data_IF_330918903961
#
_entry.id   IF_330918903961
#
_cell.length_a   1.000
_cell.length_b   1.000
_cell.length_c   1.000
_cell.angle_alpha   90.00
_cell.angle_beta   90.00
_cell.angle_gamma   90.00
#
_symmetry.space_group_name_H-M   'P 1'
#
loop_
_entity.id
_entity.type
_entity.pdbx_description
1 polymer ?
#
# COMPACT_ATOMS: atom_id res chain seq x y z
N UNK A 1 35.28 9.67 -12.49
CA UNK A 1 34.86 9.17 -10.82
C UNK A 1 34.09 8.03 -10.66
N UNK A 2 34.73 7.57 -9.55
CA UNK A 2 34.51 6.11 -8.71
C UNK A 2 32.98 5.62 -9.13
N UNK A 3 33.22 4.59 -9.91
CA UNK A 3 31.40 4.07 -10.38
C UNK A 3 31.17 3.45 -9.39
N UNK A 4 31.55 3.12 -8.10
CA UNK A 4 30.68 3.10 -6.46
C UNK A 4 30.43 4.38 -6.10
N UNK A 5 30.24 5.13 -6.31
CA UNK A 5 30.78 6.75 -5.96
C UNK A 5 29.43 7.34 -6.47
N UNK A 6 29.71 7.16 -7.92
CA UNK A 6 28.37 7.86 -8.93
C UNK A 6 27.32 6.99 -8.66
N UNK A 7 27.22 5.35 -8.44
CA UNK A 7 25.97 4.88 -7.53
C UNK A 7 25.00 5.38 -6.57
N UNK A 8 26.07 5.31 -5.79
CA UNK A 8 25.44 5.82 -4.55
C UNK A 8 25.06 7.26 -4.77
N UNK A 9 25.75 8.25 -5.29
CA UNK A 9 24.74 9.77 -5.56
C UNK A 9 23.32 9.32 -6.45
N UNK A 10 23.51 8.71 -7.19
CA UNK A 10 22.16 8.24 -8.28
C UNK A 10 21.23 7.37 -6.82
N UNK A 11 21.23 6.48 -6.35
CA UNK A 11 20.35 6.33 -5.43
C UNK A 11 19.79 7.16 -4.32
N UNK A 12 20.98 8.28 -3.45
CA UNK A 12 20.69 9.32 -2.75
C UNK A 12 19.47 10.16 -3.60
N UNK A 13 19.92 10.64 -4.99
CA UNK A 13 19.65 11.60 -5.53
C UNK A 13 17.97 10.65 -5.97
N UNK A 14 17.64 9.29 -6.05
CA UNK A 14 16.71 8.80 -6.09
C UNK A 14 15.61 8.68 -5.11
N UNK A 15 15.95 8.35 -4.16
CA UNK A 15 15.67 8.60 -2.76
C UNK A 15 15.25 9.66 -1.78
N UNK A 16 16.07 10.98 -2.24
CA UNK A 16 15.38 12.49 -1.87
C UNK A 16 13.73 12.86 -3.19
N UNK A 17 14.03 12.17 -4.20
CA UNK A 17 12.41 12.77 -4.82
C UNK A 17 11.70 11.81 -4.83
N UNK A 18 11.89 9.90 -4.20
CA UNK A 18 10.82 9.27 -3.83
C UNK A 18 9.98 9.92 -2.79
N UNK A 19 11.09 10.86 -1.73
CA UNK A 19 10.86 11.55 -0.45
C UNK A 19 9.51 12.74 -0.68
N UNK A 20 10.37 13.09 -1.52
CA UNK A 20 9.27 14.25 -2.30
C UNK A 20 8.33 13.95 -2.51
N UNK A 21 7.56 12.61 -3.06
CA UNK A 21 6.74 12.73 -4.18
C UNK A 21 6.22 12.21 -2.82
N UNK A 22 5.95 11.43 -1.95
CA UNK A 22 5.54 11.18 -0.49
C UNK A 22 5.05 12.06 0.24
N UNK A 23 5.81 13.00 0.59
CA UNK A 23 5.43 14.22 0.94
C UNK A 23 4.49 15.27 0.28
N UNK A 24 4.80 15.37 -1.14
CA UNK A 24 3.76 16.30 -2.05
C UNK A 24 2.33 15.72 -2.11
N UNK A 25 2.02 13.56 -2.27
CA UNK A 25 0.95 13.15 -2.22
C UNK A 25 0.03 13.40 -1.63
N UNK A 26 0.76 14.00 0.03
CA UNK A 26 -0.08 14.46 0.97
C UNK A 26 -1.05 15.71 0.84
N UNK A 27 -0.36 16.46 0.07
CA UNK A 27 -1.19 17.64 0.25
C UNK A 27 -2.79 17.86 -0.38
N UNK A 28 -3.00 18.74 0.01
CA UNK A 28 -4.64 19.23 -0.50
C UNK A 28 -5.00 20.01 -1.99
N UNK A 29 -3.88 20.55 -2.34
CA UNK A 29 -3.88 21.39 -3.68
C UNK A 29 -3.86 20.05 -4.86
N UNK A 30 -5.05 18.87 -4.79
CA UNK A 30 -4.72 17.91 -5.68
C UNK A 30 -4.20 18.69 -7.37
N UNK A 31 -4.70 19.19 -7.89
CA UNK A 31 -4.51 19.69 -9.52
C UNK A 31 -2.55 20.33 -9.35
N UNK A 32 -1.92 21.29 -8.26
CA UNK A 32 -0.64 21.40 -8.39
C UNK A 32 0.06 19.88 -7.97
N UNK A 33 -0.20 19.29 -7.06
CA UNK A 33 0.53 17.87 -6.76
C UNK A 33 0.43 16.99 -7.90
N UNK A 34 -0.42 17.29 -8.67
CA UNK A 34 -0.34 15.91 -9.89
C UNK A 34 0.63 16.53 -10.85
N UNK A 35 0.72 17.93 -11.58
CA UNK A 35 1.76 18.25 -11.71
C UNK A 35 2.94 18.19 -11.38
N UNK A 36 3.32 18.03 -10.22
CA UNK A 36 4.54 18.62 -8.97
C UNK A 36 5.01 16.64 -9.09
N UNK A 37 4.52 15.57 -9.27
CA UNK A 37 4.34 14.15 -8.83
C UNK A 37 4.82 13.86 -10.69
N UNK A 38 4.01 14.14 -11.44
CA UNK A 38 4.84 13.93 -12.83
C UNK A 38 6.07 14.37 -12.76
N UNK A 39 6.44 15.58 -12.73
CA UNK A 39 8.21 16.52 -12.81
C UNK A 39 8.71 15.44 -11.78
N UNK A 40 8.34 14.81 -11.20
CA UNK A 40 9.55 14.79 -10.25
C UNK A 40 9.43 12.62 -10.66
N UNK A 41 8.42 12.16 -10.97
CA UNK A 41 8.85 10.68 -12.13
C UNK A 41 9.50 10.84 -12.98
N UNK A 42 9.18 11.43 -14.23
CA UNK A 42 10.24 12.40 -14.74
C UNK A 42 11.67 12.38 -14.86
N UNK A 43 12.39 12.89 -13.46
CA UNK A 43 13.39 13.29 -12.98
C UNK A 43 13.70 11.91 -12.37
N UNK A 44 13.04 11.12 -11.81
CA UNK A 44 13.52 9.91 -11.45
C UNK A 44 14.02 8.96 -12.38
N UNK A 45 13.30 8.99 -13.78
CA UNK A 45 13.16 8.00 -14.73
C UNK A 45 15.00 8.49 -15.34
N UNK A 46 15.38 9.97 -14.95
CA UNK A 46 16.43 10.29 -16.22
C UNK A 46 17.55 10.25 -14.94
N UNK A 47 17.48 9.84 -14.06
CA UNK A 47 18.54 9.40 -12.95
C UNK A 47 19.55 7.89 -13.39
N UNK A 48 20.49 8.21 -13.92
CA UNK A 48 21.40 6.78 -14.15
C UNK A 48 21.00 5.75 -13.28
N UNK A 49 21.87 4.34 -13.58
CA UNK A 49 21.58 3.55 -12.64
C UNK A 49 21.77 3.06 -11.48
N UNK A 50 21.59 2.42 -10.71
CA UNK A 50 21.32 2.30 -9.14
C UNK A 50 21.66 0.77 -8.88
N UNK A 51 22.33 -0.05 -8.19
CA UNK A 51 21.56 -1.61 -7.93
C UNK A 51 20.55 -1.73 -7.87
N UNK A 52 20.13 -2.91 -8.82
CA UNK A 52 18.71 -3.37 -9.05
C UNK A 52 17.60 -3.42 -7.92
N UNK A 53 17.99 -4.37 -6.70
CA UNK A 53 17.64 -4.60 -5.68
C UNK A 53 16.99 -3.26 -4.83
N UNK A 54 17.93 -1.99 -4.81
CA UNK A 54 17.18 -0.87 -4.51
C UNK A 54 16.68 -0.10 -5.45
N UNK A 55 17.21 -0.17 -6.64
CA UNK A 55 16.08 0.98 -7.45
C UNK A 55 14.68 0.10 -7.58
N UNK A 56 14.18 -1.11 -7.23
CA UNK A 56 13.12 -1.70 -7.47
C UNK A 56 12.22 -1.06 -6.05
N UNK A 57 12.88 -1.24 -4.67
CA UNK A 57 12.46 -0.61 -3.75
C UNK A 57 12.42 0.66 -3.79
N UNK A 58 12.80 1.85 -4.46
CA UNK A 58 12.54 2.73 -4.69
C UNK A 58 11.38 3.15 -5.48
N UNK A 59 11.44 2.37 -6.57
CA UNK A 59 10.12 2.24 -7.41
C UNK A 59 9.30 1.70 -7.29
N UNK A 60 8.97 0.64 -6.18
CA UNK A 60 7.80 0.36 -5.72
C UNK A 60 7.39 1.49 -4.87
N UNK A 61 7.95 2.41 -3.67
CA UNK A 61 7.62 3.07 -2.84
C UNK A 61 6.82 4.34 -3.62
N UNK A 62 7.94 5.22 -4.72
CA UNK A 62 7.04 5.65 -6.13
C UNK A 62 6.15 5.53 -6.48
N UNK A 63 5.72 4.10 -6.89
CA UNK A 63 4.53 3.88 -7.12
C UNK A 63 3.55 4.11 -5.86
N UNK A 64 3.69 3.40 -4.90
CA UNK A 64 2.42 3.13 -3.87
C UNK A 64 2.51 4.85 -3.43
N UNK A 65 2.70 5.77 -3.51
CA UNK A 65 3.43 7.15 -3.22
C UNK A 65 1.84 7.92 -4.33
N UNK A 66 2.22 7.70 -5.64
CA UNK A 66 1.86 7.94 -6.32
C UNK A 66 0.33 7.37 -6.26
N UNK A 67 0.25 6.18 -6.51
CA UNK A 67 -1.47 5.62 -6.30
C UNK A 67 -1.83 5.97 -5.33
N UNK A 68 -1.55 6.13 -4.16
CA UNK A 68 -2.34 7.05 -2.96
C UNK A 68 -2.58 8.29 -3.17
N UNK A 69 -2.06 9.06 -3.70
CA UNK A 69 -2.25 10.49 -4.87
C UNK A 69 -3.25 10.43 -5.62
N UNK A 70 -3.48 9.10 -6.62
CA UNK A 70 -4.21 8.92 -7.88
C UNK A 70 -6.04 8.54 -7.02
N UNK A 71 -5.75 7.38 -5.67
CA UNK A 71 -7.18 6.99 -5.13
C UNK A 71 -8.07 8.41 -4.58
N UNK A 72 -7.06 8.95 -4.07
CA UNK A 72 -7.70 10.64 -3.27
C UNK A 72 -7.90 11.02 -4.34
N UNK A 73 -7.48 11.80 -5.28
CA UNK A 73 -8.20 12.29 -6.50
C UNK A 73 -9.09 11.86 -7.28
N UNK A 74 -9.22 10.59 -7.44
CA UNK A 74 -10.57 10.33 -7.61
C UNK A 74 -11.78 10.24 -6.87
N UNK A 75 -11.06 9.57 -5.64
CA UNK A 75 -12.44 10.17 -4.35
C UNK A 75 -12.47 11.59 -4.40
N UNK A 76 -11.93 12.75 -4.38
CA UNK A 76 -12.23 13.95 -4.44
C UNK A 76 -13.66 14.08 -5.35
N UNK A 77 -12.96 13.75 -6.89
CA UNK A 77 -13.86 14.06 -7.93
C UNK A 77 -15.00 13.34 -7.97
N UNK A 78 -15.41 12.03 -6.96
CA UNK A 78 -16.62 11.50 -7.08
C UNK A 78 -17.29 12.16 -6.00
N UNK A 79 -16.67 12.78 -5.34
CA UNK A 79 -17.34 13.42 -3.87
C UNK A 79 -18.24 14.92 -4.35
N UNK A 80 -17.23 15.47 -5.09
CA UNK A 80 -17.48 16.63 -5.80
C UNK A 80 -18.72 16.63 -6.79
N UNK A 81 -18.86 15.54 -7.38
CA UNK A 81 -20.40 14.94 -7.98
C UNK A 81 -20.96 14.54 -7.17
N UNK A 82 -21.01 14.60 -5.84
CA UNK A 82 -21.85 13.49 -5.14
C UNK A 82 -22.36 12.44 -5.52
N UNK A 83 -21.97 11.69 -6.11
CA UNK A 83 -21.81 10.24 -6.96
C UNK A 83 -21.33 9.21 -6.08
N UNK A 84 -22.63 8.97 -5.07
CA UNK A 84 -22.18 7.67 -3.99
C UNK A 84 -22.23 6.20 -4.42
N UNK A 85 -22.91 5.96 -5.36
CA UNK A 85 -22.89 5.29 -6.30
C UNK A 85 -21.41 4.55 -6.56
N UNK A 86 -20.75 5.56 -7.32
CA UNK A 86 -19.72 5.42 -7.89
C UNK A 86 -18.24 5.12 -7.29
N UNK A 87 -18.70 6.47 -5.94
CA UNK A 87 -17.77 6.08 -4.55
C UNK A 87 -17.74 4.94 -4.04
N UNK A 88 -18.82 4.10 -3.73
CA UNK A 88 -19.28 2.93 -3.08
C UNK A 88 -18.38 1.97 -3.68
N UNK A 89 -18.84 1.82 -5.46
CA UNK A 89 -18.21 0.81 -6.56
C UNK A 89 -16.54 1.16 -6.42
N UNK A 90 -15.97 2.40 -6.53
CA UNK A 90 -14.97 2.46 -6.45
C UNK A 90 -14.34 1.66 -5.08
N UNK A 91 -14.82 2.16 -4.19
CA UNK A 91 -13.86 1.71 -2.78
C UNK A 91 -13.70 0.04 -2.64
N UNK A 92 -15.44 -0.53 -3.15
CA UNK A 92 -15.86 -2.17 -3.42
C UNK A 92 -13.76 -2.46 -4.01
N UNK A 93 -14.18 -1.74 -5.24
CA UNK A 93 -12.55 -2.83 -6.12
C UNK A 93 -11.78 -2.24 -5.63
N UNK A 94 -11.42 -1.36 -4.60
CA UNK A 94 -10.36 -1.33 -4.29
C UNK A 94 -10.11 -2.14 -2.55
N UNK A 95 -11.17 -2.77 -1.76
CA UNK A 95 -11.33 -3.97 -1.15
C UNK A 95 -11.03 -4.82 -1.45
N UNK A 96 -11.64 -5.49 -2.69
CA UNK A 96 -11.46 -6.46 -3.53
C UNK A 96 -10.27 -6.60 -3.82
N UNK A 97 -9.59 -5.89 -4.33
CA UNK A 97 -8.15 -6.01 -4.69
C UNK A 97 -6.94 -6.19 -3.38
N UNK A 98 -7.19 -5.42 -2.46
CA UNK A 98 -6.44 -5.75 -1.24
C UNK A 98 -6.73 -7.25 -0.69
N UNK A 99 -8.00 -7.62 -0.83
CA UNK A 99 -8.83 -8.45 -0.20
C UNK A 99 -8.03 -10.07 -0.52
N UNK A 100 -7.75 -9.86 -2.09
CA UNK A 100 -7.62 -10.93 -2.99
C UNK A 100 -5.75 -11.34 -2.46
N UNK A 101 -5.13 -9.95 -2.82
CA UNK A 101 -3.63 -10.07 -2.19
C UNK A 101 -3.00 -10.69 -0.87
N UNK A 102 -4.25 -10.42 -0.22
CA UNK A 102 -4.21 -10.34 1.53
C UNK A 102 -4.37 -11.89 1.80
N UNK A 103 -5.47 -12.45 1.08
CA UNK A 103 -6.07 -13.79 0.96
C UNK A 103 -4.69 -14.62 0.87
N UNK A 104 -4.33 -14.41 -0.28
CA UNK A 104 -3.23 -15.13 -1.24
C UNK A 104 -1.74 -15.19 -0.35
N UNK A 105 -1.73 -14.03 0.49
CA UNK A 105 -0.71 -13.78 1.46
C UNK A 105 -0.62 -14.78 2.83
N UNK A 106 -1.92 -14.63 3.27
CA UNK A 106 -2.52 -15.54 4.06
C UNK A 106 -1.95 -17.05 4.17
N UNK A 107 -2.72 -17.61 3.08
CA UNK A 107 -2.30 -18.94 2.71
C UNK A 107 -1.20 -19.59 2.25
N UNK A 108 -0.45 -18.25 2.30
CA UNK A 108 1.29 -18.64 1.92
C UNK A 108 1.69 -19.19 3.66
N UNK A 109 1.25 -18.17 4.19
CA UNK A 109 1.77 -18.11 5.85
C UNK A 109 1.27 -19.26 6.32
N UNK A 110 -0.01 -19.80 6.13
CA UNK A 110 -0.32 -20.51 6.85
C UNK A 110 0.32 -22.43 6.26
N UNK A 111 0.16 -22.00 5.31
CA UNK A 111 1.62 -23.40 4.35
C UNK A 111 2.68 -22.94 5.12
N UNK A 112 3.42 -22.05 5.03
CA UNK A 112 4.33 -22.13 6.05
C UNK A 112 5.30 -22.16 7.52
N UNK A 113 3.89 -21.29 8.27
CA UNK A 113 3.96 -22.00 9.46
C UNK A 113 4.27 -23.20 9.73
N UNK A 114 3.49 -23.94 9.73
CA UNK A 114 3.94 -25.75 10.58
C UNK A 114 5.56 -25.86 9.97
N UNK A 115 5.76 -25.44 8.67
CA UNK A 115 7.37 -26.06 8.70
C UNK A 115 8.71 -25.23 9.17
N UNK A 116 8.20 -23.57 8.76
CA UNK A 116 8.96 -22.51 10.22
C UNK A 116 9.36 -23.21 11.95
N UNK A 117 7.51 -23.37 12.14
CA UNK A 117 7.48 -24.47 13.75
C UNK A 117 8.45 -25.68 13.92
N UNK A 118 8.17 -26.45 12.85
CA UNK A 118 9.04 -27.61 12.72
C UNK A 118 10.72 -27.36 12.91
N UNK A 119 11.28 -26.60 12.06
CA UNK A 119 12.46 -26.28 12.08
C UNK A 119 13.26 -25.55 13.24
N UNK A 120 12.06 -24.76 13.91
CA UNK A 120 12.52 -23.96 14.87
C UNK A 120 11.83 -24.79 16.68
N UNK A 121 11.79 -25.98 16.52
CA UNK A 121 10.79 -26.50 18.08
C UNK A 121 11.95 -26.57 18.56
N UNK A 122 13.75 -26.43 18.19
CA UNK A 122 14.51 -26.30 19.78
C UNK A 122 15.27 -25.00 19.74
N UNK A 123 14.70 -24.40 19.27
CA UNK A 123 15.36 -22.52 19.54
C UNK A 123 14.23 -21.54 20.02
N UNK A 124 12.92 -22.03 20.25
CA UNK A 124 11.77 -21.18 21.37
C UNK A 124 12.36 -20.70 23.03
N UNK A 125 13.16 -19.88 23.11
CA UNK A 125 14.11 -20.23 24.45
C UNK A 125 12.72 -18.78 25.13
N UNK A 126 11.76 -18.14 24.57
CA UNK A 126 11.46 -17.09 24.77
C UNK A 126 9.79 -16.41 24.44
N UNK A 127 9.13 -17.68 23.71
CA UNK A 127 7.72 -17.57 23.40
C UNK A 127 7.68 -16.70 21.86
N UNK A 128 8.73 -16.82 21.62
CA UNK A 128 8.36 -15.75 20.05
C UNK A 128 7.65 -16.40 18.97
N UNK A 129 7.75 -17.73 18.78
CA UNK A 129 7.18 -18.23 17.75
C UNK A 129 4.65 -18.29 18.51
N UNK A 130 4.31 -17.50 19.52
CA UNK A 130 3.48 -17.73 19.94
C UNK A 130 3.10 -16.58 20.06
N UNK A 131 3.95 -15.20 19.81
CA UNK A 131 3.50 -13.66 19.94
C UNK A 131 3.33 -13.85 17.85
N UNK A 132 4.41 -14.50 17.02
CA UNK A 132 4.02 -14.43 15.84
C UNK A 132 2.61 -14.94 15.17
N UNK A 133 2.30 -16.03 16.25
CA UNK A 133 1.05 -17.21 15.66
C UNK A 133 -0.30 -15.56 15.88
N UNK A 134 0.09 -15.36 17.61
CA UNK A 134 -0.81 -14.07 17.61
C UNK A 134 -1.33 -13.27 16.99
N UNK A 135 -0.04 -12.74 16.39
CA UNK A 135 -0.09 -11.36 15.28
C UNK A 135 -0.97 -11.74 13.74
N UNK A 136 -0.26 -12.98 13.36
CA UNK A 136 -1.12 -14.11 12.23
C UNK A 136 -2.40 -14.04 12.70
N UNK A 137 -2.93 -14.35 13.38
CA UNK A 137 -4.25 -14.56 13.58
C UNK A 137 -5.07 -13.14 13.96
N UNK A 138 -4.43 -12.24 14.33
CA UNK A 138 -5.26 -10.82 14.38
C UNK A 138 -5.26 -10.51 13.19
N UNK A 139 -4.21 -10.56 12.40
CA UNK A 139 -4.29 -10.38 10.54
C UNK A 139 -5.44 -10.72 10.00
N UNK A 140 -5.90 -12.81 10.25
CA UNK A 140 -6.55 -13.13 9.83
C UNK A 140 -8.32 -12.46 9.84
N UNK A 141 -8.36 -11.79 11.42
CA UNK A 141 -9.38 -11.42 11.69
C UNK A 141 -9.74 -10.34 10.79
N UNK A 142 -8.95 -8.91 11.07
CA UNK A 142 -9.14 -8.24 10.09
C UNK A 142 -9.33 -8.30 8.72
N UNK A 143 -9.05 -9.72 7.98
CA UNK A 143 -9.08 -9.83 6.69
C UNK A 143 -10.78 -10.76 6.76
N UNK A 144 -11.35 -10.95 7.20
CA UNK A 144 -12.52 -11.24 7.70
C UNK A 144 -13.79 -10.00 7.89
N UNK A 145 -13.23 -9.32 8.77
CA UNK A 145 -13.99 -7.95 8.88
C UNK A 145 -13.78 -7.31 7.80
N UNK A 146 -13.18 -7.24 6.67
CA UNK A 146 -12.61 -6.50 5.44
C UNK A 146 -13.67 -7.27 4.83
N UNK A 147 -13.67 -8.68 4.45
CA UNK A 147 -14.69 -9.31 3.81
C UNK A 147 -16.31 -9.51 3.80
N UNK A 148 -16.53 -9.16 5.68
CA UNK A 148 -17.87 -8.94 5.89
C UNK A 148 -18.48 -7.12 5.23
N UNK A 149 -17.14 -6.52 5.40
CA UNK A 149 -17.31 -5.18 5.14
C UNK A 149 -17.84 -4.88 3.29
N UNK A 150 -17.18 -5.67 2.53
CA UNK A 150 -17.32 -5.93 0.99
C UNK A 150 -18.78 -6.60 0.79
N UNK A 151 -18.99 -7.64 1.57
CA UNK A 151 -20.46 -7.98 1.29
C UNK A 151 -21.89 -7.36 1.61
N UNK A 152 -21.36 -6.85 2.62
CA UNK A 152 -22.38 -5.88 3.05
C UNK A 152 -22.57 -4.40 2.08
N UNK A 153 -21.55 -4.02 1.38
CA UNK A 153 -21.60 -3.29 0.89
C UNK A 153 -22.41 -3.53 -0.55
N UNK A 154 -21.87 -5.12 -1.03
CA UNK A 154 -22.57 -5.61 -2.43
C UNK A 154 -23.64 -6.17 -1.89
N UNK A 155 -24.42 -5.88 -0.92
CA UNK A 155 -25.85 -6.63 -0.64
C UNK A 155 -26.58 -4.93 -0.12
N UNK A 156 -27.03 -4.14 -0.02
CA UNK A 156 -27.62 -2.94 0.73
C UNK A 156 -27.35 -2.02 -0.25
N UNK A 157 -28.31 -1.05 -0.54
CA UNK A 157 -27.80 -0.37 -1.62
C UNK A 157 -28.29 1.02 -0.30
N UNK A 158 -27.69 2.30 -0.34
CA UNK A 158 -27.52 2.85 0.95
C UNK A 158 -27.62 4.47 0.53
N UNK A 159 -28.81 5.05 0.68
CA UNK A 159 -29.05 6.49 0.95
C UNK A 159 -28.55 7.02 2.15
N UNK A 160 -28.07 5.95 3.01
CA UNK A 160 -27.50 6.73 4.33
C UNK A 160 -26.47 5.92 4.86
N UNK A 161 -25.14 6.04 4.96
CA UNK A 161 -23.75 5.98 5.48
C UNK A 161 -22.74 6.58 5.87
N UNK A 162 -23.21 8.01 5.69
CA UNK A 162 -22.13 9.08 5.96
C UNK A 162 -22.00 9.25 7.61
N UNK A 163 -22.40 8.25 8.31
CA UNK A 163 -22.03 8.54 10.02
C UNK A 163 -20.96 7.26 10.38
N UNK A 164 -20.09 6.76 9.82
CA UNK A 164 -19.30 6.01 10.27
C UNK A 164 -18.12 7.02 10.52
N UNK A 165 -17.68 7.40 11.71
CA UNK A 165 -16.51 8.06 12.08
C UNK A 165 -15.00 7.12 11.80
N UNK A 166 -14.16 7.64 11.25
CA UNK A 166 -12.56 7.15 10.95
C UNK A 166 -12.40 7.13 12.25
N UNK A 167 -11.95 5.99 13.34
CA UNK A 167 -10.45 6.05 13.84
C UNK A 167 -9.22 6.54 13.53
#
# INVERSE_FOLDING_TARGET
>A
MNPILRQLQNWYNKECLVYEVELVAESEDLARTGRKIRKLKETFASIGPVEDTLDQILEARLFHAHQHFLDRRAMDLLRGRKDLAAIKEYRLGQLQKTGVLLQRSLDRAQELLPVIKEQLQGMDDGGWLDKTTAQQQKNIQNLHNNQATVHYLQTHDVVSVCSIPYP
#
